data_IF_294624810835
#
_entry.id   IF_294624810835
#
_cell.length_a   1.000
_cell.length_b   1.000
_cell.length_c   1.000
_cell.angle_alpha   90.00
_cell.angle_beta   90.00
_cell.angle_gamma   90.00
#
_symmetry.space_group_name_H-M   'P 1'
#
loop_
_entity.id
_entity.type
_entity.pdbx_description
1 polymer ?
#
# COMPACT_ATOMS: atom_id res chain seq x y z
N UNK A 1 -22.75 -5.16 -4.38
CA UNK A 1 -22.17 -4.73 -5.28
C UNK A 1 -20.93 -4.87 -5.18
N UNK A 2 -19.90 -5.38 -5.88
CA UNK A 2 -18.48 -5.40 -6.09
C UNK A 2 -18.41 -3.89 -6.79
N UNK A 3 -17.26 -3.43 -5.71
CA UNK A 3 -16.92 -1.62 -6.51
C UNK A 3 -16.39 -2.20 -8.28
N UNK A 4 -16.95 -1.80 -8.79
CA UNK A 4 -16.86 -1.64 -10.59
C UNK A 4 -15.27 -1.23 -10.46
N UNK A 5 -13.79 -1.89 -10.90
CA UNK A 5 -12.48 -1.64 -10.98
C UNK A 5 -12.77 -0.77 -12.12
N UNK A 6 -12.75 0.61 -11.57
CA UNK A 6 -12.51 1.86 -11.85
C UNK A 6 -11.59 1.91 -13.08
N UNK A 7 -10.46 1.47 -12.99
CA UNK A 7 -9.28 1.48 -13.59
C UNK A 7 -9.19 -0.34 -13.58
N UNK A 8 -8.63 -0.92 -15.43
CA UNK A 8 -8.18 -2.00 -15.71
C UNK A 8 -7.11 -2.44 -14.87
N UNK A 9 -7.13 -4.00 -14.85
CA UNK A 9 -5.82 -4.54 -14.60
C UNK A 9 -4.94 -4.30 -15.18
N UNK A 10 -3.80 -4.17 -14.71
CA UNK A 10 -2.21 -3.81 -15.68
C UNK A 10 -1.88 -5.40 -15.61
N UNK A 11 -1.94 -5.67 -16.93
CA UNK A 11 -0.60 -7.45 -17.07
C UNK A 11 0.85 -6.67 -17.79
N UNK A 12 1.68 -6.77 -17.26
CA UNK A 12 2.86 -6.81 -17.76
C UNK A 12 3.57 -7.98 -18.05
N UNK A 13 4.68 -8.42 -18.97
CA UNK A 13 5.24 -9.66 -19.53
C UNK A 13 6.36 -10.09 -18.07
N UNK A 14 6.13 -10.89 -18.14
CA UNK A 14 7.16 -11.76 -17.01
C UNK A 14 8.42 -11.37 -16.77
N UNK A 15 8.97 -10.52 -18.21
CA UNK A 15 10.16 -9.94 -18.40
C UNK A 15 10.01 -8.58 -17.97
N UNK A 16 9.53 -8.01 -17.45
CA UNK A 16 8.83 -6.72 -16.61
C UNK A 16 8.47 -7.00 -15.22
N UNK A 17 7.95 -7.54 -14.82
CA UNK A 17 7.61 -8.35 -13.61
C UNK A 17 7.13 -9.58 -13.35
N UNK A 18 7.74 -10.07 -12.07
CA UNK A 18 6.97 -11.32 -11.67
C UNK A 18 5.91 -11.86 -11.04
N UNK A 19 5.06 -11.07 -10.95
CA UNK A 19 3.85 -10.51 -9.98
C UNK A 19 4.05 -9.26 -9.07
N UNK A 20 5.20 -9.35 -8.57
CA UNK A 20 5.48 -8.38 -7.71
C UNK A 20 4.93 -7.54 -7.42
N UNK A 21 4.87 -6.53 -8.17
CA UNK A 21 3.74 -5.20 -8.87
C UNK A 21 2.00 -5.56 -8.17
N UNK A 22 1.89 -6.49 -8.83
CA UNK A 22 0.08 -7.08 -8.55
C UNK A 22 0.05 -6.98 -7.13
N UNK A 23 0.93 -8.41 -6.79
CA UNK A 23 1.12 -8.46 -5.25
C UNK A 23 0.74 -7.84 -4.25
N UNK A 24 1.54 -6.41 -4.59
CA UNK A 24 1.82 -5.41 -3.83
C UNK A 24 0.35 -4.37 -3.99
N UNK A 25 0.09 -3.80 -4.99
CA UNK A 25 -1.59 -3.79 -5.41
C UNK A 25 -1.96 -4.37 -4.42
N UNK A 26 -2.44 -5.38 -4.45
CA UNK A 26 -3.24 -6.41 -4.18
C UNK A 26 -3.03 -6.31 -2.75
N UNK A 27 -1.66 -6.21 -1.90
CA UNK A 27 -1.46 -6.21 -0.21
C UNK A 27 -2.04 -4.82 0.04
N UNK A 28 -1.73 -3.81 -0.53
CA UNK A 28 -2.11 -2.21 -0.20
C UNK A 28 -3.89 -2.04 0.13
N UNK A 29 -4.32 -2.83 -1.58
CA UNK A 29 -5.88 -2.85 -1.37
C UNK A 29 -6.59 -3.55 0.00
N UNK A 30 -6.08 -4.77 0.18
CA UNK A 30 -6.57 -5.04 1.71
C UNK A 30 -6.50 -4.21 2.52
N UNK A 31 -5.11 -3.66 3.16
CA UNK A 31 -5.10 -2.83 3.70
C UNK A 31 -6.23 -1.81 4.23
N UNK A 32 -6.30 -0.89 3.41
CA UNK A 32 -6.69 0.35 3.16
C UNK A 32 -8.95 -0.13 2.28
N UNK A 33 -8.78 -0.73 1.49
CA UNK A 33 -10.67 -0.84 1.54
C UNK A 33 -11.59 -1.21 2.32
N UNK A 34 -12.71 -0.48 2.60
CA UNK A 34 -13.78 -0.56 3.70
C UNK A 34 -13.32 0.92 4.90
N UNK A 35 -12.27 1.17 4.54
CA UNK A 35 -11.56 2.71 5.52
C UNK A 35 -11.41 3.52 5.01
N UNK A 36 -11.41 5.06 5.92
CA UNK A 36 -11.11 6.53 4.89
C UNK A 36 -9.98 6.77 5.62
N UNK A 37 -9.06 7.06 4.73
CA UNK A 37 -7.59 8.05 5.19
C UNK A 37 -8.34 9.21 6.05
N UNK A 38 -7.44 9.41 7.18
CA UNK A 38 -6.95 10.51 7.88
C UNK A 38 -6.07 11.41 7.95
N UNK A 39 -4.84 11.01 7.27
CA UNK A 39 -3.67 11.49 6.95
C UNK A 39 -2.94 10.27 6.22
N UNK A 40 -2.00 11.11 5.18
CA UNK A 40 -0.73 10.42 4.21
C UNK A 40 0.29 11.38 4.69
N UNK A 41 1.41 10.67 4.95
CA UNK A 41 2.79 11.43 5.33
C UNK A 41 3.77 10.33 5.17
N UNK A 42 5.38 10.86 4.67
CA UNK A 42 6.35 10.27 5.08
C UNK A 42 6.85 10.49 6.49
N UNK A 43 7.14 9.31 7.52
CA UNK A 43 7.92 9.24 8.70
C UNK A 43 8.18 7.87 9.11
N UNK A 44 8.32 7.49 10.67
CA UNK A 44 8.39 6.66 11.12
C UNK A 44 7.38 6.05 12.18
N UNK A 45 6.94 4.99 12.21
CA UNK A 45 6.07 4.30 13.24
C UNK A 45 6.44 2.88 13.27
N UNK A 46 5.84 2.54 14.20
CA UNK A 46 5.89 0.88 15.21
C UNK A 46 5.11 -0.13 14.19
N UNK A 47 5.68 -0.76 13.72
CA UNK A 47 5.24 -1.71 12.21
C UNK A 47 5.27 -3.37 13.05
N UNK A 48 4.50 -4.34 13.40
CA UNK A 48 5.09 -5.49 13.05
C UNK A 48 5.65 -6.21 11.75
N UNK A 49 6.85 -6.37 11.81
CA UNK A 49 7.54 -6.93 10.48
C UNK A 49 8.14 -8.53 10.83
N UNK A 50 7.81 -9.20 9.78
CA UNK A 50 8.42 -10.54 9.85
C UNK A 50 9.50 -10.30 8.61
N UNK A 51 10.88 -10.85 9.64
CA UNK A 51 12.58 -11.27 9.09
C UNK A 51 12.72 -12.77 9.24
N UNK A 52 12.87 -13.11 8.54
CA UNK A 52 13.44 -14.54 8.37
C UNK A 52 12.52 -15.55 8.89
N UNK A 53 11.22 -15.15 8.54
CA UNK A 53 10.44 -16.40 9.35
C UNK A 53 9.90 -15.75 11.35
N UNK A 54 10.17 -14.07 11.54
CA UNK A 54 10.46 -14.12 12.93
C UNK A 54 9.70 -12.91 13.35
N UNK A 55 8.67 -12.90 13.77
CA UNK A 55 7.84 -11.20 13.70
C UNK A 55 8.43 -10.67 14.97
N UNK A 56 8.23 -9.58 14.46
CA UNK A 56 9.12 -8.59 15.16
C UNK A 56 8.62 -7.09 15.62
N UNK A 57 8.58 -6.28 16.68
CA UNK A 57 7.66 -5.10 16.41
C UNK A 57 9.25 -3.95 16.24
N UNK A 58 9.51 -3.36 15.11
CA UNK A 58 10.49 -2.13 14.85
C UNK A 58 9.98 -1.19 14.77
N UNK A 59 10.90 -0.20 14.28
CA UNK A 59 10.19 1.52 13.82
C UNK A 59 11.12 1.02 12.54
N UNK A 60 9.65 1.50 11.54
CA UNK A 60 9.70 1.34 10.38
C UNK A 60 9.47 2.79 9.34
N UNK A 61 10.40 3.28 8.75
CA UNK A 61 10.44 4.71 7.78
C UNK A 61 9.74 4.49 6.44
N UNK A 62 8.92 4.97 6.44
CA UNK A 62 8.03 5.08 4.82
C UNK A 62 7.37 6.36 4.60
N UNK A 63 6.22 5.74 3.48
CA UNK A 63 4.98 6.72 3.38
C UNK A 63 3.98 5.46 4.41
N UNK A 64 3.28 6.59 5.27
CA UNK A 64 2.54 6.36 5.89
C UNK A 64 0.80 6.54 5.76
N UNK A 65 -0.23 6.16 5.16
CA UNK A 65 -1.08 6.04 4.94
C UNK A 65 -2.11 5.92 6.75
N UNK A 66 -2.78 6.50 7.55
CA UNK A 66 -3.42 6.85 8.54
C UNK A 66 -4.99 6.82 8.53
N UNK A 67 -5.72 5.67 8.80
CA UNK A 67 -7.09 5.06 8.27
C UNK A 67 -7.85 5.49 9.62
N UNK A 68 -9.21 5.66 9.91
CA UNK A 68 -10.12 6.05 10.34
C UNK A 68 -10.39 5.69 11.77
N UNK A 69 -10.17 4.10 12.03
CA UNK A 69 -9.66 3.04 12.76
C UNK A 69 -8.61 3.28 13.64
N UNK A 70 -7.48 3.93 13.33
CA UNK A 70 -5.99 4.50 13.95
C UNK A 70 -4.67 3.40 13.15
N UNK A 71 -5.54 2.21 12.15
CA UNK A 71 -4.10 1.67 11.45
C UNK A 71 -3.74 2.54 10.32
N UNK A 72 -1.96 2.13 10.94
CA UNK A 72 -1.31 2.74 9.71
C UNK A 72 -0.66 1.75 8.68
N UNK A 73 -0.87 2.27 7.24
CA UNK A 73 -0.64 1.28 6.55
C UNK A 73 0.72 1.62 5.93
N UNK A 74 2.13 0.90 6.38
CA UNK A 74 3.61 1.73 5.44
C UNK A 74 3.82 1.54 4.66
N UNK A 75 3.93 2.40 3.08
CA UNK A 75 4.81 1.65 2.11
C UNK A 75 6.18 1.91 2.27
N UNK A 76 7.19 1.06 2.56
CA UNK A 76 8.21 1.42 2.88
C UNK A 76 9.02 0.92 1.15
N UNK A 77 9.95 1.94 0.93
CA UNK A 77 11.06 2.07 -0.42
C UNK A 77 11.86 0.74 -0.18
N UNK A 78 12.33 -0.04 -1.40
CA UNK A 78 13.11 -1.26 -1.18
C UNK A 78 14.14 -0.58 -2.52
N UNK A 79 14.88 -0.88 -2.36
CA UNK A 79 16.51 -0.85 -3.42
C UNK A 79 17.56 -1.84 -2.98
N UNK A 80 17.44 -2.88 -4.38
CA UNK A 80 18.59 -3.58 -4.40
C UNK A 80 19.41 -3.34 -5.98
N UNK A 81 20.29 -2.61 -5.80
CA UNK A 81 21.36 -3.13 -6.99
C UNK A 81 20.68 -2.61 -8.32
N UNK A 82 19.95 -2.82 -9.26
CA UNK A 82 19.49 -2.79 -10.23
C UNK A 82 17.82 -2.67 -10.05
N UNK A 83 17.43 -3.22 -9.20
CA UNK A 83 16.10 -3.08 -8.71
C UNK A 83 15.79 -2.40 -7.52
N UNK A 84 14.62 -1.80 -7.50
CA UNK A 84 14.38 -0.39 -6.68
C UNK A 84 12.71 -0.12 -7.00
N UNK A 85 12.32 0.23 -5.78
CA UNK A 85 10.61 0.76 -5.78
C UNK A 85 10.70 1.90 -4.77
N UNK A 86 10.09 3.12 -5.40
CA UNK A 86 9.85 4.07 -4.56
C UNK A 86 9.09 5.00 -4.94
N UNK A 87 8.40 5.68 -3.49
CA UNK A 87 7.65 6.67 -3.52
C UNK A 87 8.34 8.57 -3.86
N UNK A 88 7.67 8.47 -5.47
CA UNK A 88 8.02 9.67 -5.62
C UNK A 88 7.64 10.74 -5.62
N UNK A 89 6.52 11.05 -5.21
CA UNK A 89 5.12 12.48 -5.16
C UNK A 89 3.89 11.85 -4.63
N UNK A 90 3.20 12.14 -4.02
CA UNK A 90 1.80 11.81 -3.73
C UNK A 90 1.08 13.33 -3.89
N UNK A 91 -0.44 12.88 -3.91
CA UNK A 91 -1.41 13.97 -3.87
C UNK A 91 -2.74 13.20 -3.64
N UNK A 92 -3.09 13.88 -2.34
CA UNK A 92 -4.23 13.78 -1.27
C UNK A 92 -4.94 14.59 -1.56
N UNK A 93 -6.41 14.38 -2.46
CA UNK A 93 -7.78 14.83 -2.49
C UNK A 93 -8.46 15.00 -1.28
N UNK A 94 -8.30 16.27 -0.36
CA UNK A 94 -8.99 17.02 0.40
C UNK A 94 -10.73 16.81 0.35
N UNK A 95 -11.13 16.76 -0.63
CA UNK A 95 -12.40 16.85 -0.73
C UNK A 95 -13.06 15.79 -0.96
N UNK A 96 -12.38 14.40 -0.68
CA UNK A 96 -12.09 13.17 -0.42
C UNK A 96 -12.10 12.07 0.54
N UNK A 97 -11.48 12.78 1.18
CA UNK A 97 -10.38 12.08 2.41
C UNK A 97 -12.21 11.32 3.25
N UNK A 98 -12.94 12.13 3.12
CA UNK A 98 -14.34 11.19 3.95
C UNK A 98 -14.77 10.71 3.23
N UNK A 99 -14.38 10.09 2.43
CA UNK A 99 -15.07 8.49 1.51
C UNK A 99 -14.77 7.54 1.77
N UNK A 100 -15.04 6.45 1.98
CA UNK A 100 -14.83 4.95 2.50
C UNK A 100 -13.94 4.52 0.55
N UNK A 101 -12.81 4.14 0.64
CA UNK A 101 -12.07 3.90 -0.41
C UNK A 101 -12.50 2.79 -0.24
N UNK A 102 -12.92 2.53 -1.59
CA UNK A 102 -13.70 1.46 -2.12
C UNK A 102 -12.60 0.31 -3.26
N UNK A 103 -11.88 0.74 -3.57
CA UNK A 103 -10.66 -0.08 -4.06
C UNK A 103 -9.29 0.72 -4.56
N UNK A 104 -8.18 0.03 -4.73
CA UNK A 104 -6.87 0.78 -5.19
C UNK A 104 -7.17 -0.42 -6.62
N UNK A 105 -6.18 0.41 -7.83
CA UNK A 105 -6.05 0.50 -9.07
C UNK A 105 -4.95 1.39 -9.22
N UNK A 106 -4.00 1.00 -10.73
CA UNK A 106 -2.71 1.66 -11.30
C UNK A 106 -3.05 1.77 -12.97
N UNK A 107 -2.08 2.49 -13.28
CA UNK A 107 -2.27 2.93 -14.77
C UNK A 107 -0.70 3.33 -14.60
N UNK A 108 -0.01 3.49 -16.07
CA UNK A 108 1.37 3.63 -16.65
C UNK A 108 2.41 2.50 -16.14
N UNK A 109 2.04 1.20 -16.31
CA UNK A 109 3.04 0.04 -15.87
C UNK A 109 3.12 0.38 -14.40
N UNK A 110 2.29 0.66 -13.37
CA UNK A 110 2.34 0.58 -12.29
C UNK A 110 2.86 1.73 -11.64
N UNK A 111 3.36 2.81 -12.26
CA UNK A 111 4.29 4.04 -11.88
C UNK A 111 3.34 4.89 -11.20
N UNK A 112 1.68 4.63 -11.91
CA UNK A 112 0.92 5.44 -10.91
C UNK A 112 -0.09 4.62 -9.92
N UNK A 113 -0.21 5.34 -8.50
CA UNK A 113 -1.40 4.31 -8.07
C UNK A 113 -2.32 5.12 -7.38
N UNK A 114 -3.50 4.25 -7.56
CA UNK A 114 -5.23 5.13 -7.54
C UNK A 114 -5.71 4.76 -6.27
N UNK A 115 -5.84 5.04 -4.73
CA UNK A 115 -6.80 4.78 -3.83
C UNK A 115 -8.31 5.49 -4.28
N UNK A 116 -8.81 4.96 -4.40
CA UNK A 116 -9.93 5.67 -5.07
C UNK A 116 -11.27 5.21 -4.44
N UNK A 117 -12.44 6.10 -4.20
CA UNK A 117 -14.13 5.91 -3.85
C UNK A 117 -14.92 6.18 -4.93
N UNK A 118 -16.23 6.01 -4.64
CA UNK A 118 -17.19 5.91 -5.86
C UNK A 118 -17.01 7.04 -6.81
N UNK A 119 -17.01 8.56 -5.88
CA UNK A 119 -16.24 9.78 -6.57
C UNK A 119 -15.12 10.23 -7.37
N UNK A 120 -13.82 9.28 -6.97
CA UNK A 120 -13.00 9.60 -7.42
C UNK A 120 -11.98 8.85 -6.82
N UNK A 121 -9.99 9.66 -6.94
CA UNK A 121 -8.95 9.20 -6.24
C UNK A 121 -8.88 10.49 -5.36
N UNK A 122 -9.00 9.42 -4.17
CA UNK A 122 -8.87 9.97 -3.00
C UNK A 122 -7.31 10.17 -2.50
N UNK A 123 -6.49 9.48 -3.10
CA UNK A 123 -4.69 9.65 -3.02
C UNK A 123 -4.15 8.78 -4.45
N UNK A 124 -3.66 9.55 -4.81
CA UNK A 124 -3.01 8.94 -5.95
C UNK A 124 -1.15 9.03 -5.26
N UNK A 125 -0.53 8.27 -5.91
CA UNK A 125 1.12 7.87 -6.25
C UNK A 125 1.16 8.10 -7.38
N UNK A 126 2.79 8.51 -7.28
CA UNK A 126 3.62 8.55 -8.44
C UNK A 126 4.65 7.33 -7.61
N UNK A 127 5.30 6.57 -8.49
CA UNK A 127 5.90 5.32 -7.77
C UNK A 127 7.03 5.28 -9.42
N UNK A 128 8.37 5.50 -9.10
CA UNK A 128 9.39 5.09 -9.42
C UNK A 128 9.65 3.39 -9.52
N UNK A 129 9.98 2.91 -10.29
CA UNK A 129 10.24 1.07 -9.91
C UNK A 129 11.23 0.95 -11.16
N UNK A 130 11.58 -0.46 -10.98
CA UNK A 130 12.53 -1.31 -11.66
C UNK A 130 13.03 -2.86 -11.00
N UNK A 131 12.32 -3.84 -11.94
CA UNK A 131 12.71 -5.23 -11.26
C UNK A 131 14.08 -5.40 -11.37
N UNK A 132 15.08 -4.51 -12.42
CA UNK A 132 16.45 -5.07 -12.62
C UNK A 132 16.41 -6.52 -13.54
N UNK A 133 16.67 -7.30 -12.54
CA UNK A 133 16.38 -8.49 -13.43
C UNK A 133 14.98 -9.29 -12.02
N UNK A 134 13.93 -9.51 -12.54
CA UNK A 134 12.88 -9.86 -11.81
C UNK A 134 12.88 -11.52 -10.92
N UNK A 135 13.61 -12.41 -11.28
CA UNK A 135 13.84 -13.59 -10.79
C UNK A 135 15.36 -13.15 -10.11
N UNK A 136 15.92 -12.15 -9.57
CA UNK A 136 17.10 -12.22 -8.65
C UNK A 136 17.16 -11.41 -8.19
N UNK A 137 16.60 -10.25 -8.07
CA UNK A 137 16.58 -8.86 -6.89
C UNK A 137 15.08 -8.59 -7.00
N UNK A 138 15.29 -8.00 -5.40
CA UNK A 138 14.03 -7.51 -4.98
C UNK A 138 13.42 -6.54 -4.91
N UNK A 139 12.18 -5.97 -5.33
CA UNK A 139 11.91 -5.21 -5.51
C UNK A 139 9.94 -4.88 -5.26
N UNK A 140 9.08 -3.95 -5.33
CA UNK A 140 8.14 -3.72 -4.54
C UNK A 140 8.24 -3.01 -3.25
N UNK A 141 7.26 -2.59 -2.72
CA UNK A 141 7.05 -1.74 -1.01
C UNK A 141 7.21 -3.02 -0.53
N UNK A 142 8.01 -2.51 0.85
CA UNK A 142 7.85 -3.74 1.97
C UNK A 142 6.37 -2.67 2.25
N UNK A 143 5.33 -3.47 2.71
CA UNK A 143 3.55 -3.14 2.99
C UNK A 143 3.28 -3.69 4.49
N UNK A 144 3.54 -2.78 5.34
CA UNK A 144 3.58 -3.00 7.04
C UNK A 144 2.15 -2.49 7.31
N UNK A 145 1.78 -3.54 8.14
CA UNK A 145 0.28 -2.79 8.63
C UNK A 145 0.12 -2.34 10.28
N UNK A 146 0.33 -1.61 10.78
CA UNK A 146 0.34 -1.03 12.22
C UNK A 146 -0.76 -0.63 12.79
N UNK A 147 -1.34 -1.55 13.76
CA UNK A 147 -2.43 -1.80 14.69
C UNK A 147 -2.37 -1.36 15.99
N UNK A 148 -1.28 -0.52 16.01
CA UNK A 148 -0.56 0.07 17.54
C UNK A 148 -1.06 1.68 17.89
N UNK A 149 -2.24 1.46 19.15
CA UNK A 149 -2.61 2.47 19.84
C UNK A 149 -1.79 2.65 20.61
N UNK A 150 -1.44 3.72 21.70
CA UNK A 150 -0.49 4.00 22.58
C UNK A 150 0.36 2.86 23.33
N UNK A 151 0.96 2.38 22.38
CA UNK A 151 1.82 0.83 22.52
C UNK A 151 1.34 -0.22 22.76
N UNK A 152 0.01 -0.57 22.36
CA UNK A 152 -0.59 -1.77 22.91
C UNK A 152 -1.03 -2.33 21.06
N UNK A 153 -0.81 -3.25 21.14
CA UNK A 153 -1.47 -4.14 19.31
C UNK A 153 -2.54 -4.19 19.67
N UNK A 154 -3.96 -3.71 19.00
CA UNK A 154 -5.12 -3.81 18.91
C UNK A 154 -4.88 -5.64 17.82
N UNK A 155 -5.70 -6.01 18.47
CA UNK A 155 -6.00 -6.80 17.83
C UNK A 155 -6.65 -7.08 16.52
N UNK A 156 -6.41 -7.70 15.37
CA UNK A 156 -7.80 -7.50 14.15
C UNK A 156 -8.89 -8.10 14.52
N UNK A 157 -10.02 -6.85 14.44
CA UNK A 157 -11.74 -7.52 14.74
C UNK A 157 -12.06 -8.26 13.63
N UNK A 158 -12.15 -9.62 14.20
CA UNK A 158 -13.00 -10.77 13.35
C UNK A 158 -14.44 -10.10 12.83
N UNK A 159 -14.61 -9.59 11.83
CA UNK A 159 -16.44 -9.20 11.49
C UNK A 159 -16.76 -10.23 12.33
N UNK A 160 -18.12 -9.99 12.94
CA UNK A 160 -19.17 -11.09 13.33
C UNK A 160 -19.25 -11.81 12.62
N UNK A 161 -19.20 -13.26 12.33
CA UNK A 161 -20.00 -13.85 10.65
C UNK A 161 -21.59 -13.97 12.07
N UNK A 162 -22.50 -13.60 11.03
CA UNK A 162 -23.75 -13.41 10.88
C UNK A 162 -24.23 -14.76 10.49
#
# INVERSE_FOLDING_TARGET
MTAIDRYPTEELSTDEDDGTMPDNVEELRQAVVGHRIVSATKGRTKAVVNRYGVEGLEDVYGFIIELDDGTKVVMQDTDDCCAHTTLETFLLSPESVDHIITGVGTTDGYETWHIFADMGDVLKLKIGWSCGNPFYYAYGFGIHVSRIVDGEVIPERKAIEQ
#
